data_IF_663575467505
#
_entry.id   IF_663575467505
#
_cell.length_a   1.000
_cell.length_b   1.000
_cell.length_c   1.000
_cell.angle_alpha   90.00
_cell.angle_beta   90.00
_cell.angle_gamma   90.00
#
_symmetry.space_group_name_H-M   'P 1'
#
loop_
_entity.id
_entity.type
_entity.pdbx_description
1 polymer ?
#
# COMPACT_ATOMS: atom_id res chain seq x y z
N UNK A 1 22.34 -5.16 -8.32
CA UNK A 1 21.97 -6.83 -7.21
C UNK A 1 21.55 -6.12 -6.58
N UNK A 2 20.45 -6.79 -6.26
CA UNK A 2 19.33 -6.60 -4.93
C UNK A 2 19.61 -6.89 -3.56
N UNK A 3 20.40 -6.65 -2.56
CA UNK A 3 21.46 -7.30 -1.51
C UNK A 3 20.29 -8.51 -1.03
N UNK A 4 20.08 -9.56 -0.20
CA UNK A 4 18.92 -10.00 0.70
C UNK A 4 18.35 -9.67 1.74
N UNK A 5 19.13 -8.40 2.33
CA UNK A 5 18.80 -7.22 3.14
C UNK A 5 17.57 -6.36 2.79
N UNK A 6 18.40 -5.86 1.51
CA UNK A 6 17.30 -4.76 0.86
C UNK A 6 16.06 -5.51 -0.04
N UNK A 7 16.22 -6.82 -0.50
CA UNK A 7 14.65 -7.51 -0.31
C UNK A 7 13.99 -7.51 0.73
N UNK A 8 14.42 -7.73 1.91
CA UNK A 8 13.65 -7.68 3.02
C UNK A 8 13.09 -6.83 3.31
N UNK A 9 14.01 -5.62 3.31
CA UNK A 9 13.15 -4.20 3.19
C UNK A 9 12.20 -3.93 2.56
N UNK A 10 12.07 -4.16 0.90
CA UNK A 10 11.33 -3.84 0.35
C UNK A 10 9.99 -4.68 0.79
N UNK A 11 9.85 -5.72 1.26
CA UNK A 11 9.51 -6.78 1.94
C UNK A 11 8.27 -5.97 2.72
N UNK A 12 8.99 -5.89 3.74
CA UNK A 12 8.74 -5.04 5.34
C UNK A 12 8.12 -3.81 5.16
N UNK A 13 8.73 -2.69 4.16
CA UNK A 13 7.98 -1.44 3.43
C UNK A 13 6.83 -2.11 2.88
N UNK A 14 6.49 -2.70 1.31
CA UNK A 14 5.34 -3.61 1.32
C UNK A 14 3.97 -3.67 2.15
N UNK A 15 4.58 -4.52 2.92
CA UNK A 15 3.66 -5.29 4.08
C UNK A 15 3.15 -4.02 4.88
N UNK A 16 4.39 -3.16 5.45
CA UNK A 16 3.30 -2.43 6.01
C UNK A 16 2.68 -0.81 5.47
N UNK A 17 2.89 -0.39 3.90
CA UNK A 17 2.15 -0.17 3.59
C UNK A 17 0.75 -0.69 3.37
N UNK A 18 0.90 -1.51 2.47
CA UNK A 18 -0.73 -2.36 2.58
C UNK A 18 -1.59 -2.75 3.78
N UNK A 19 -0.88 -2.54 4.93
CA UNK A 19 -1.57 -2.44 6.19
C UNK A 19 -2.16 -1.57 6.70
N UNK A 20 -1.39 -0.20 7.24
CA UNK A 20 -1.63 1.14 7.09
C UNK A 20 -2.94 1.46 6.30
N UNK A 21 -2.98 1.87 5.15
CA UNK A 21 -3.84 2.49 4.50
C UNK A 21 -5.57 1.78 4.45
N UNK A 22 -5.80 0.81 4.94
CA UNK A 22 -6.73 0.26 4.86
C UNK A 22 -7.59 1.18 6.24
N UNK A 23 -7.17 1.03 7.04
CA UNK A 23 -7.35 1.88 8.45
C UNK A 23 -7.70 3.02 8.06
N UNK A 24 -6.64 3.97 7.42
CA UNK A 24 -6.96 4.97 7.16
C UNK A 24 -7.60 5.51 6.10
N UNK A 25 -7.80 4.98 4.95
CA UNK A 25 -9.20 5.03 4.03
C UNK A 25 -10.61 4.85 5.25
N UNK A 26 -10.39 3.96 5.98
CA UNK A 26 -11.85 3.93 6.92
C UNK A 26 -11.53 5.07 7.71
N UNK A 27 -10.51 6.05 8.36
CA UNK A 27 -10.95 7.36 9.12
C UNK A 27 -11.24 8.19 8.13
N UNK A 28 -10.92 8.29 6.81
CA UNK A 28 -11.15 9.60 5.58
C UNK A 28 -12.88 9.42 5.36
N UNK A 29 -13.57 8.17 5.42
CA UNK A 29 -14.65 7.72 5.44
C UNK A 29 -15.87 8.27 6.37
N UNK A 30 -14.78 7.72 7.57
CA UNK A 30 -15.79 8.31 8.86
C UNK A 30 -15.75 9.66 9.21
N UNK A 31 -15.30 10.39 8.33
CA UNK A 31 -14.87 12.25 8.29
C UNK A 31 -15.73 12.84 7.85
N UNK A 32 -16.71 13.33 8.72
CA UNK A 32 -17.82 14.68 8.28
C UNK A 32 -17.50 15.70 7.38
N UNK A 33 -16.00 15.94 6.88
CA UNK A 33 -15.60 16.83 5.51
C UNK A 33 -15.54 15.69 4.46
N UNK A 34 -15.92 14.43 4.28
CA UNK A 34 -15.68 13.80 3.16
C UNK A 34 -16.91 13.55 2.48
N UNK A 35 -18.30 13.85 3.00
CA UNK A 35 -19.45 13.52 2.38
C UNK A 35 -20.37 15.05 2.89
N UNK A 36 -20.85 15.33 1.88
CA UNK A 36 -21.83 16.57 1.39
C UNK A 36 -23.22 16.20 2.76
N UNK A 37 -23.07 15.60 3.55
CA UNK A 37 -24.01 15.06 4.50
C UNK A 37 -23.62 13.67 5.13
N UNK A 38 -24.91 12.72 5.10
CA UNK A 38 -24.95 11.21 5.62
C UNK A 38 -24.00 10.78 5.28
N UNK A 39 -22.84 9.82 5.47
CA UNK A 39 -21.85 8.87 4.93
C UNK A 39 -22.77 7.84 3.87
N UNK A 40 -21.99 7.57 2.83
CA UNK A 40 -22.74 6.73 2.05
C UNK A 40 -23.94 7.13 1.26
N UNK A 41 -24.65 8.02 2.13
CA UNK A 41 -25.71 8.13 1.17
C UNK A 41 -26.03 9.66 0.34
N UNK A 42 -25.03 10.37 0.52
CA UNK A 42 -24.51 11.65 0.10
C UNK A 42 -23.36 11.82 -0.67
N UNK A 43 -23.12 12.95 -1.46
CA UNK A 43 -21.97 13.13 -2.66
C UNK A 43 -20.84 12.95 -2.13
N UNK A 44 -19.68 12.81 -2.47
CA UNK A 44 -18.45 12.62 -1.83
C UNK A 44 -17.76 14.21 -2.20
N UNK A 45 -17.51 14.87 -1.14
CA UNK A 45 -16.25 16.13 -1.79
C UNK A 45 -14.95 16.16 -2.20
N UNK A 46 -14.67 16.99 -2.56
CA UNK A 46 -13.22 16.89 -2.76
C UNK A 46 -12.25 16.91 -2.01
N UNK A 47 -12.67 16.68 -0.66
CA UNK A 47 -11.57 15.80 0.40
C UNK A 47 -11.26 14.92 0.23
N UNK A 48 -12.61 14.16 0.40
CA UNK A 48 -12.71 12.47 -0.15
C UNK A 48 -12.12 12.49 -0.97
N UNK A 49 -11.80 12.67 -2.10
CA UNK A 49 -11.44 12.76 -3.66
C UNK A 49 -9.93 12.76 -3.47
N UNK A 50 -9.45 13.86 -3.19
CA UNK A 50 -8.04 13.81 -3.03
C UNK A 50 -7.42 12.49 -1.90
N UNK A 51 -7.79 12.31 -0.58
CA UNK A 51 -7.17 11.24 0.29
C UNK A 51 -7.89 9.95 -0.98
N UNK A 52 -8.95 9.54 -1.29
CA UNK A 52 -8.92 8.34 -1.79
C UNK A 52 -8.31 8.41 -3.06
N UNK A 53 -7.46 8.65 -3.90
CA UNK A 53 -6.40 9.42 -4.91
C UNK A 53 -5.41 8.77 -4.72
N UNK A 54 -4.79 9.66 -3.29
CA UNK A 54 -3.57 9.67 -2.50
C UNK A 54 -3.47 8.54 -1.83
N UNK A 55 -4.66 7.71 -1.13
CA UNK A 55 -4.36 6.42 -0.76
C UNK A 55 -4.48 5.35 -1.54
N UNK A 56 -4.97 5.55 -2.87
CA UNK A 56 -5.10 4.42 -4.31
C UNK A 56 -3.60 4.43 -4.51
N UNK A 57 -3.06 5.53 -4.67
CA UNK A 57 -1.44 5.75 -5.22
C UNK A 57 -0.54 4.89 -4.37
N UNK A 58 -0.72 5.50 -3.00
CA UNK A 58 0.24 4.87 -1.99
C UNK A 58 0.34 3.22 -1.95
N UNK A 59 -1.32 2.84 -1.80
CA UNK A 59 -1.46 1.16 -1.62
C UNK A 59 -0.60 1.22 -3.01
N UNK A 60 -1.20 0.99 -4.58
CA UNK A 60 -0.02 0.98 -5.63
C UNK A 60 1.19 0.44 -5.22
N UNK A 61 1.81 1.73 -5.39
CA UNK A 61 3.34 1.94 -4.77
C UNK A 61 3.49 0.80 -3.80
N UNK A 62 2.96 0.69 -2.75
CA UNK A 62 3.38 -0.19 -1.72
C UNK A 62 3.35 -2.05 -2.36
N UNK A 63 2.04 -2.30 -3.18
CA UNK A 63 2.23 -3.39 -4.05
C UNK A 63 3.17 -3.45 -4.75
N UNK A 64 3.64 -2.45 -5.53
CA UNK A 64 4.39 -2.51 -6.73
C UNK A 64 6.08 -3.03 -5.64
N UNK A 65 6.16 -1.93 -4.74
CA UNK A 65 7.50 -2.77 -3.94
C UNK A 65 7.68 -3.75 -3.68
N UNK A 66 6.10 -4.33 -2.38
CA UNK A 66 6.30 -5.79 -2.25
C UNK A 66 6.64 -6.65 -3.39
N UNK A 67 5.98 -6.66 -4.25
CA UNK A 67 6.24 -8.09 -5.42
C UNK A 67 7.58 -7.68 -5.80
N UNK A 68 7.95 -6.71 -6.20
CA UNK A 68 9.66 -6.68 -6.28
C UNK A 68 10.40 -6.86 -4.98
N UNK A 69 10.14 -6.79 -3.95
CA UNK A 69 10.77 -7.67 -2.78
C UNK A 69 10.70 -9.12 -2.72
N UNK A 70 9.39 -9.86 -3.10
CA UNK A 70 9.15 -11.29 -2.84
C UNK A 70 9.90 -11.64 -4.04
N UNK A 71 9.86 -10.90 -5.31
CA UNK A 71 10.28 -11.52 -6.37
C UNK A 71 11.99 -11.53 -6.20
N UNK A 72 13.01 -10.71 -5.97
CA UNK A 72 14.14 -10.86 -5.39
C UNK A 72 14.51 -11.61 -4.20
N UNK A 73 13.39 -12.22 -2.96
CA UNK A 73 13.92 -13.49 -2.22
C UNK A 73 13.56 -14.78 -2.79
N UNK A 74 12.84 -14.67 -3.91
CA UNK A 74 12.89 -16.07 -4.82
C UNK A 74 13.71 -15.99 -5.54
N UNK A 75 14.06 -15.00 -6.20
CA UNK A 75 15.65 -15.07 -7.16
C UNK A 75 16.78 -15.50 -6.76
N UNK A 76 16.63 -14.84 -5.24
CA UNK A 76 18.34 -15.10 -4.40
C UNK A 76 17.94 -16.84 -3.64
N UNK A 77 16.91 -17.43 -3.52
CA UNK A 77 17.01 -18.88 -2.88
C UNK A 77 16.99 -19.70 -4.15
N UNK A 78 16.84 -19.49 -5.62
CA UNK A 78 17.14 -20.51 -6.76
C UNK A 78 18.87 -20.56 -7.18
N UNK A 79 19.31 -19.01 -6.92
CA UNK A 79 20.75 -19.27 -6.69
C UNK A 79 21.70 -20.05 -5.82
N UNK A 80 21.16 -20.40 -4.71
CA UNK A 80 22.00 -21.17 -3.58
C UNK A 80 21.57 -22.84 -3.62
N UNK A 81 20.66 -23.27 -4.50
CA UNK A 81 20.27 -24.57 -4.64
C UNK A 81 21.60 -25.43 -6.05
N UNK A 82 22.51 -24.89 -6.53
CA UNK A 82 23.67 -25.03 -7.85
C UNK A 82 24.95 -25.22 -7.44
N UNK A 83 24.84 -24.91 -5.93
CA UNK A 83 26.77 -24.80 -5.59
C UNK A 83 26.83 -25.54 -4.23
#
# INVERSE_FOLDING_TARGET
MISRVSAWVLVVAGVFNVVIWPRFAKAIVDDERAWAGEAWSSAPTAFFWVHAVLIGTAVTLGLCVLVIGVRALRAGRGSRRTS
#
